data_IF_616533761578
#
_entry.id   IF_616533761578
#
_cell.length_a   1.000
_cell.length_b   1.000
_cell.length_c   1.000
_cell.angle_alpha   90.00
_cell.angle_beta   90.00
_cell.angle_gamma   90.00
#
_symmetry.space_group_name_H-M   'P 1'
#
loop_
_entity.id
_entity.type
_entity.pdbx_description
1 polymer ?
#
# COMPACT_ATOMS: atom_id res chain seq x y z
N UNK A 1 -25.03 -9.32 -17.77
CA UNK A 1 -25.92 -10.01 -17.19
C UNK A 1 -25.88 -8.61 -15.57
N UNK A 2 -26.47 -7.69 -15.26
CA UNK A 2 -26.56 -7.05 -14.14
C UNK A 2 -26.25 -8.33 -13.23
N UNK A 3 -25.51 -8.40 -11.95
CA UNK A 3 -25.53 -9.55 -11.02
C UNK A 3 -26.50 -9.09 -10.06
N UNK A 4 -27.39 -8.17 -9.70
CA UNK A 4 -28.56 -8.10 -9.17
C UNK A 4 -29.63 -9.24 -9.65
N UNK A 5 -29.34 -9.46 -11.19
CA UNK A 5 -30.19 -10.35 -12.03
C UNK A 5 -29.35 -11.96 -11.51
N UNK A 6 -28.53 -11.90 -11.12
CA UNK A 6 -27.72 -13.05 -10.99
C UNK A 6 -28.34 -13.23 -9.61
N UNK A 7 -28.36 -12.68 -8.39
CA UNK A 7 -28.45 -13.32 -6.87
C UNK A 7 -29.89 -13.66 -7.22
N UNK A 8 -30.99 -12.92 -7.72
CA UNK A 8 -32.34 -12.41 -8.14
C UNK A 8 -32.55 -14.16 -8.59
N UNK A 9 -32.01 -14.65 -9.28
CA UNK A 9 -31.96 -16.24 -10.39
C UNK A 9 -31.63 -17.11 -9.62
N UNK A 10 -30.41 -16.93 -9.18
CA UNK A 10 -29.58 -18.35 -7.61
C UNK A 10 -30.84 -18.52 -6.52
N UNK A 11 -30.87 -17.27 -6.44
CA UNK A 11 -32.27 -17.79 -4.60
C UNK A 11 -33.55 -18.18 -5.59
N UNK A 12 -34.05 -17.34 -6.40
CA UNK A 12 -35.36 -17.95 -7.06
C UNK A 12 -36.47 -17.94 -6.57
N UNK A 13 -36.09 -16.90 -5.83
CA UNK A 13 -37.73 -16.71 -4.94
C UNK A 13 -37.81 -17.41 -3.20
N UNK A 14 -36.48 -18.22 -2.97
CA UNK A 14 -36.24 -18.79 -1.49
C UNK A 14 -36.09 -17.80 -0.61
N UNK A 15 -36.52 -18.05 0.37
CA UNK A 15 -36.54 -17.50 1.73
C UNK A 15 -35.05 -17.42 2.29
N UNK A 16 -34.81 -16.58 3.20
CA UNK A 16 -33.62 -16.44 3.96
C UNK A 16 -33.70 -16.48 5.40
N UNK A 17 -33.25 -16.71 6.08
CA UNK A 17 -33.39 -17.16 7.80
C UNK A 17 -31.84 -16.44 7.36
N UNK A 18 -32.24 -15.06 9.29
CA UNK A 18 -30.52 -14.92 9.46
C UNK A 18 -30.84 -15.20 11.23
N UNK A 19 -29.85 -15.54 11.64
CA UNK A 19 -28.87 -15.92 12.72
C UNK A 19 -27.53 -14.77 13.34
N UNK A 20 -27.67 -14.63 14.52
CA UNK A 20 -26.67 -14.03 15.16
C UNK A 20 -25.62 -14.53 15.03
N UNK A 21 -24.66 -14.16 15.07
CA UNK A 21 -23.37 -14.69 15.27
C UNK A 21 -22.82 -15.31 16.26
N UNK A 22 -23.65 -14.80 17.56
CA UNK A 22 -23.98 -15.93 18.83
C UNK A 22 -24.66 -17.15 18.96
N UNK A 23 -25.88 -17.22 17.93
CA UNK A 23 -26.20 -18.06 17.71
C UNK A 23 -25.89 -19.39 16.93
N UNK A 24 -25.03 -18.83 16.02
CA UNK A 24 -24.16 -20.08 15.42
C UNK A 24 -22.66 -20.31 15.59
N UNK A 25 -22.11 -19.37 16.12
CA UNK A 25 -20.57 -19.75 16.76
C UNK A 25 -20.41 -19.78 18.54
N UNK A 26 -19.42 -20.57 18.60
CA UNK A 26 -18.87 -20.31 20.03
C UNK A 26 -17.67 -19.30 19.54
N UNK A 27 -18.16 -18.47 20.00
CA UNK A 27 -16.75 -17.51 20.35
C UNK A 27 -15.91 -17.53 21.54
N UNK A 28 -14.35 -17.69 20.89
CA UNK A 28 -13.16 -17.43 22.28
C UNK A 28 -11.95 -17.03 21.96
N UNK A 29 -11.48 -15.67 22.77
CA UNK A 29 -10.18 -15.12 22.95
C UNK A 29 -9.59 -16.48 22.17
N UNK A 30 -8.43 -16.02 21.61
CA UNK A 30 -6.92 -16.27 21.61
C UNK A 30 -6.17 -16.71 22.60
N UNK A 31 -5.21 -16.49 22.90
CA UNK A 31 -3.81 -16.61 23.58
C UNK A 31 -2.70 -16.33 23.44
N UNK A 32 -1.75 -15.74 23.85
CA UNK A 32 -0.09 -15.72 23.75
C UNK A 32 0.24 -17.09 24.97
N UNK A 33 0.95 -17.68 25.00
CA UNK A 33 1.65 -18.29 25.90
C UNK A 33 2.68 -17.87 26.47
N UNK A 34 3.20 -18.23 27.71
CA UNK A 34 3.96 -17.37 28.05
C UNK A 34 5.44 -17.48 27.37
N UNK A 35 5.62 -16.40 26.79
CA UNK A 35 7.08 -16.56 26.08
C UNK A 35 8.23 -16.24 26.84
N UNK A 36 8.63 -16.38 28.59
CA UNK A 36 9.51 -16.68 28.97
C UNK A 36 9.66 -18.16 29.52
N UNK A 37 8.41 -19.02 29.16
CA UNK A 37 8.59 -20.35 29.39
C UNK A 37 9.04 -21.24 28.26
N UNK A 38 10.38 -21.69 28.24
CA UNK A 38 10.65 -22.20 26.97
C UNK A 38 10.38 -23.58 26.27
N UNK A 39 9.44 -24.46 27.49
CA UNK A 39 8.77 -26.10 27.11
C UNK A 39 7.96 -25.28 26.44
N UNK A 40 7.09 -23.86 26.24
CA UNK A 40 5.94 -23.82 25.75
C UNK A 40 6.21 -23.48 23.82
N UNK A 41 7.40 -23.47 23.39
CA UNK A 41 8.13 -23.37 22.30
C UNK A 41 9.21 -23.96 21.66
N UNK A 42 9.43 -25.06 22.52
CA UNK A 42 10.79 -25.63 21.96
C UNK A 42 10.55 -26.62 21.34
N UNK A 43 10.49 -27.57 20.15
CA UNK A 43 10.30 -28.70 19.90
C UNK A 43 8.48 -28.94 19.49
N UNK A 44 7.99 -27.25 19.29
CA UNK A 44 6.65 -26.85 18.65
C UNK A 44 5.75 -27.76 17.75
N UNK A 45 4.75 -28.70 17.21
CA UNK A 45 4.13 -29.09 16.61
C UNK A 45 2.86 -28.36 16.55
N UNK A 46 2.61 -27.81 17.43
CA UNK A 46 0.89 -27.00 17.24
C UNK A 46 1.43 -25.66 16.56
N UNK A 47 0.31 -25.48 15.82
CA UNK A 47 0.18 -24.11 14.83
C UNK A 47 -0.24 -23.20 15.80
N UNK A 48 0.25 -22.10 16.07
CA UNK A 48 -0.22 -21.04 16.55
C UNK A 48 0.22 -19.76 15.93
N UNK A 49 -1.45 -19.50 15.35
CA UNK A 49 -1.30 -18.26 14.22
C UNK A 49 -1.50 -16.77 14.92
N UNK A 50 -1.13 -15.85 13.91
CA UNK A 50 -0.54 -14.30 14.21
C UNK A 50 -1.14 -13.72 13.31
N UNK A 51 -0.96 -12.57 13.23
CA UNK A 51 -1.13 -11.39 12.00
C UNK A 51 -0.19 -11.32 11.05
N UNK A 52 0.65 -11.66 11.39
CA UNK A 52 2.12 -12.16 10.44
C UNK A 52 1.98 -13.35 9.79
N UNK A 53 1.18 -14.44 10.16
CA UNK A 53 0.56 -15.70 9.19
C UNK A 53 -0.28 -15.23 8.18
N UNK A 54 -1.71 -14.23 8.29
CA UNK A 54 -2.04 -14.02 7.46
C UNK A 54 -1.05 -12.81 6.39
N UNK A 55 -0.26 -12.20 6.87
CA UNK A 55 0.35 -11.08 6.05
C UNK A 55 1.02 -12.08 5.03
N UNK A 56 1.74 -12.93 5.50
CA UNK A 56 2.50 -13.54 4.62
C UNK A 56 2.10 -14.74 3.65
N UNK A 57 0.79 -15.18 3.96
CA UNK A 57 0.49 -16.46 3.62
C UNK A 57 -0.91 -16.57 3.26
N UNK A 58 -1.25 -15.16 3.42
CA UNK A 58 -3.07 -15.03 2.67
C UNK A 58 -4.08 -15.53 3.77
N UNK A 59 -5.80 -15.60 3.85
CA UNK A 59 -6.49 -15.79 4.44
C UNK A 59 -7.07 -17.33 4.82
N UNK A 60 -6.55 -18.41 4.32
CA UNK A 60 -6.64 -19.53 4.08
C UNK A 60 -5.64 -20.49 5.01
N UNK A 61 -5.28 -20.90 6.00
CA UNK A 61 -4.24 -21.12 6.82
C UNK A 61 -4.32 -22.79 7.37
N UNK A 62 -3.73 -22.88 6.68
CA UNK A 62 -2.88 -24.37 7.19
C UNK A 62 -1.64 -25.05 7.68
N UNK A 63 -1.13 -23.93 8.06
CA UNK A 63 0.30 -23.91 9.10
C UNK A 63 0.55 -22.37 9.36
N UNK A 64 1.68 -22.37 10.47
CA UNK A 64 1.93 -21.36 10.80
C UNK A 64 3.28 -21.12 11.11
N UNK A 65 4.13 -20.00 10.96
CA UNK A 65 5.16 -19.35 11.30
C UNK A 65 5.88 -19.62 12.47
N UNK A 66 5.36 -19.56 13.46
CA UNK A 66 5.39 -20.18 14.77
C UNK A 66 4.76 -21.36 15.24
N UNK A 67 5.41 -22.79 16.07
CA UNK A 67 4.73 -23.59 16.72
C UNK A 67 4.63 -23.05 17.95
N UNK A 68 4.09 -24.51 18.68
CA UNK A 68 4.18 -24.55 20.22
C UNK A 68 3.88 -25.93 20.47
N UNK A 69 4.65 -26.22 21.80
CA UNK A 69 4.32 -27.70 22.16
C UNK A 69 3.29 -27.88 22.61
N UNK A 70 2.58 -29.12 23.36
CA UNK A 70 1.44 -29.60 23.85
C UNK A 70 1.25 -28.62 25.46
N UNK A 71 2.44 -28.57 25.51
CA UNK A 71 2.39 -28.00 27.03
C UNK A 71 1.94 -26.42 27.47
N UNK A 72 1.90 -25.73 26.25
CA UNK A 72 1.16 -24.65 25.92
C UNK A 72 -0.27 -24.33 26.34
N UNK A 73 -0.70 -25.43 25.94
CA UNK A 73 -2.59 -25.54 26.04
C UNK A 73 -2.93 -25.64 27.43
N UNK A 74 -3.53 -24.90 27.60
CA UNK A 74 -5.01 -24.35 28.61
C UNK A 74 -5.86 -24.80 28.77
N UNK A 75 -6.00 -26.18 29.01
CA UNK A 75 -6.92 -27.13 29.81
C UNK A 75 -7.32 -28.26 28.38
N UNK A 76 -5.68 -28.53 27.62
CA UNK A 76 -5.72 -29.10 27.19
C UNK A 76 -6.35 -29.27 25.51
N UNK A 77 -6.89 -28.04 25.24
CA UNK A 77 -7.92 -28.10 24.04
C UNK A 77 -7.22 -27.24 22.71
N UNK A 78 -7.20 -27.48 21.40
CA UNK A 78 -7.32 -26.67 20.74
C UNK A 78 -8.56 -25.93 20.02
N UNK A 79 -8.60 -24.92 19.13
CA UNK A 79 -9.38 -24.55 18.59
C UNK A 79 -9.55 -25.45 17.14
N UNK A 80 -10.96 -25.83 16.93
CA UNK A 80 -10.86 -26.96 15.86
C UNK A 80 -10.31 -26.56 14.47
N UNK A 81 -10.23 -27.10 13.85
CA UNK A 81 -10.20 -26.75 12.44
C UNK A 81 -11.49 -26.29 11.36
N UNK A 82 -11.64 -25.76 10.94
CA UNK A 82 -12.33 -25.20 10.10
C UNK A 82 -13.13 -24.13 10.84
N UNK A 83 -13.05 -23.31 11.09
CA UNK A 83 -13.06 -21.63 12.43
C UNK A 83 -12.36 -20.89 11.49
N UNK A 84 -12.88 -20.03 12.00
CA UNK A 84 -12.35 -18.70 11.51
C UNK A 84 -11.97 -17.67 12.43
N UNK A 85 -10.60 -17.01 12.52
CA UNK A 85 -10.36 -16.24 13.21
C UNK A 85 -10.30 -14.66 12.71
N UNK A 86 -10.60 -13.81 13.94
CA UNK A 86 -10.94 -12.44 13.34
C UNK A 86 -10.47 -11.38 14.38
N UNK A 87 -9.81 -10.71 13.91
CA UNK A 87 -9.12 -9.53 14.94
C UNK A 87 -9.77 -8.27 15.39
N UNK A 88 -10.11 -8.53 16.72
CA UNK A 88 -11.13 -7.78 17.47
C UNK A 88 -10.57 -6.25 18.12
N UNK A 89 -9.02 -6.57 17.72
CA UNK A 89 -7.77 -5.05 17.99
C UNK A 89 -7.01 -4.63 17.68
N UNK A 90 -6.29 -3.87 17.84
CA UNK A 90 -5.07 -3.45 16.86
C UNK A 90 -5.46 -3.51 14.99
N UNK A 91 -5.51 -4.69 14.63
CA UNK A 91 -5.84 -4.45 13.49
C UNK A 91 -7.32 -4.91 13.04
N UNK A 92 -8.03 -4.22 13.25
CA UNK A 92 -9.66 -4.79 13.35
C UNK A 92 -10.36 -5.39 12.00
N UNK A 93 -10.48 -5.94 12.19
CA UNK A 93 -11.03 -6.92 11.01
C UNK A 93 -10.72 -7.89 10.15
N UNK A 94 -9.34 -7.79 10.44
CA UNK A 94 -8.46 -8.64 9.81
C UNK A 94 -9.09 -10.46 10.58
N UNK A 95 -9.01 -11.47 8.87
CA UNK A 95 -9.74 -12.19 8.90
C UNK A 95 -9.27 -13.60 8.38
N UNK A 96 -9.22 -14.72 8.92
CA UNK A 96 -8.67 -15.77 8.16
C UNK A 96 -9.76 -16.93 8.79
N UNK A 97 -9.53 -18.11 7.76
CA UNK A 97 -9.94 -19.25 7.83
C UNK A 97 -8.90 -20.22 7.88
N UNK A 98 -9.11 -20.98 9.10
CA UNK A 98 -7.65 -22.20 9.67
C UNK A 98 -8.42 -23.19 9.51
N UNK A 99 -7.97 -24.14 8.45
CA UNK A 99 -8.47 -25.43 8.25
C UNK A 99 -7.90 -26.61 8.94
N UNK A 100 -6.87 -26.42 10.13
CA UNK A 100 -6.41 -26.95 10.94
C UNK A 100 -6.63 -27.04 12.59
N UNK A 101 -6.33 -27.85 13.46
CA UNK A 101 -6.53 -27.39 14.89
C UNK A 101 -5.03 -26.63 15.15
N UNK A 102 -5.58 -25.75 15.52
CA UNK A 102 -4.88 -24.49 16.66
C UNK A 102 -4.96 -23.76 17.54
N UNK A 103 -4.02 -22.73 18.14
CA UNK A 103 -4.59 -22.25 18.82
C UNK A 103 -3.75 -20.38 18.34
N UNK A 104 -4.34 -19.43 18.47
CA UNK A 104 -4.22 -18.37 18.24
C UNK A 104 -3.84 -17.30 18.96
N UNK A 105 -3.71 -15.58 18.58
CA UNK A 105 -3.15 -14.84 19.23
C UNK A 105 -3.87 -14.01 20.34
N UNK A 106 -3.84 -13.53 20.76
CA UNK A 106 -5.03 -12.97 22.12
C UNK A 106 -5.50 -12.11 21.29
N UNK A 107 -4.90 -11.28 20.16
CA UNK A 107 -6.13 -10.18 19.27
C UNK A 107 -7.22 -10.99 18.61
N UNK A 108 -7.21 -12.06 18.33
CA UNK A 108 -8.04 -12.92 17.48
C UNK A 108 -9.01 -13.49 18.58
N UNK A 109 -10.36 -12.83 18.03
CA UNK A 109 -11.92 -13.74 18.70
C UNK A 109 -12.14 -14.68 17.53
N UNK A 110 -11.88 -16.15 18.36
CA UNK A 110 -12.11 -17.44 17.27
C UNK A 110 -13.44 -17.42 17.08
N UNK A 111 -14.32 -17.54 16.02
CA UNK A 111 -15.64 -17.77 15.48
C UNK A 111 -15.70 -19.20 15.34
N UNK A 112 -16.08 -20.10 16.12
CA UNK A 112 -16.22 -21.67 16.38
C UNK A 112 -17.39 -22.32 15.67
N UNK A 113 -17.85 -22.83 14.52
CA UNK A 113 -19.58 -23.13 14.36
C UNK A 113 -19.31 -24.29 14.93
N UNK A 114 -21.06 -24.06 15.80
CA UNK A 114 -21.44 -25.03 16.29
C UNK A 114 -22.19 -26.16 15.97
N UNK A 115 -22.13 -27.25 16.13
CA UNK A 115 -22.50 -28.85 16.16
C UNK A 115 -23.58 -28.55 14.72
N UNK A 116 -24.56 -28.08 15.54
CA UNK A 116 -26.10 -27.97 15.13
C UNK A 116 -25.99 -27.33 13.68
N UNK A 117 -25.07 -26.88 13.56
CA UNK A 117 -25.71 -25.62 11.94
C UNK A 117 -23.81 -25.96 11.04
N UNK A 118 -23.31 -27.40 11.61
CA UNK A 118 -22.34 -28.08 10.59
C UNK A 118 -23.21 -28.27 9.40
N UNK A 119 -24.52 -28.66 8.85
CA UNK A 119 -24.70 -29.28 8.11
C UNK A 119 -25.33 -27.94 7.27
N UNK A 120 -25.84 -26.78 7.91
CA UNK A 120 -25.92 -25.29 7.40
C UNK A 120 -25.09 -24.48 6.35
N UNK A 121 -23.81 -24.75 6.57
CA UNK A 121 -22.78 -24.05 5.80
C UNK A 121 -21.58 -24.12 5.47
N UNK A 122 -21.35 -23.75 4.61
CA UNK A 122 -20.22 -24.03 3.56
C UNK A 122 -19.31 -23.43 4.43
N UNK A 123 -18.22 -23.75 5.13
CA UNK A 123 -17.10 -22.86 5.71
C UNK A 123 -16.61 -21.72 4.81
N UNK A 124 -16.38 -21.94 3.40
CA UNK A 124 -15.83 -20.75 2.80
C UNK A 124 -16.72 -19.59 2.55
N UNK A 125 -18.09 -20.01 2.53
CA UNK A 125 -19.09 -18.82 2.71
C UNK A 125 -19.32 -18.33 3.99
N UNK A 126 -18.99 -18.88 4.57
CA UNK A 126 -18.24 -18.39 6.33
C UNK A 126 -17.55 -17.17 6.21
N UNK A 127 -16.46 -18.17 5.80
CA UNK A 127 -14.88 -17.12 5.37
C UNK A 127 -15.31 -15.86 4.41
N UNK A 128 -15.78 -15.73 3.32
CA UNK A 128 -16.36 -15.39 2.35
C UNK A 128 -17.15 -14.11 3.33
N UNK A 129 -18.32 -14.38 3.68
CA UNK A 129 -19.44 -13.05 4.52
C UNK A 129 -18.85 -12.68 5.80
N UNK A 130 -17.53 -13.51 6.11
CA UNK A 130 -16.41 -12.35 7.48
C UNK A 130 -15.90 -10.87 6.76
N UNK A 131 -16.05 -11.06 5.10
CA UNK A 131 -15.68 -9.60 4.77
C UNK A 131 -16.57 -8.56 5.20
N UNK A 132 -17.82 -9.02 5.31
CA UNK A 132 -19.04 -8.04 5.59
C UNK A 132 -19.08 -7.78 7.14
N UNK A 133 -18.88 -8.88 7.64
CA UNK A 133 -18.87 -8.78 9.37
C UNK A 133 -17.02 -8.00 9.84
N UNK A 134 -16.08 -7.99 8.79
CA UNK A 134 -14.73 -7.29 9.25
C UNK A 134 -15.18 -5.87 9.17
N UNK A 135 -15.94 -5.25 8.12
CA UNK A 135 -15.97 -3.79 7.37
C UNK A 135 -17.13 -3.03 8.84
N UNK A 136 -18.12 -4.11 9.06
CA UNK A 136 -19.00 -3.77 10.35
C UNK A 136 -18.48 -3.63 11.69
N UNK A 137 -17.01 -4.69 11.64
CA UNK A 137 -16.11 -4.59 12.88
C UNK A 137 -14.96 -3.41 12.75
N UNK A 138 -14.63 -2.57 11.68
CA UNK A 138 -14.13 -1.52 11.73
C UNK A 138 -14.85 -0.29 11.97
N UNK A 139 -16.32 -0.43 11.88
CA UNK A 139 -17.20 0.51 11.79
C UNK A 139 -17.66 1.30 13.23
N UNK A 140 -17.90 -0.24 13.85
CA UNK A 140 -18.51 -0.11 15.19
C UNK A 140 -17.38 -0.65 16.08
N UNK A 141 -16.55 0.51 17.01
CA UNK A 141 -15.61 0.24 17.99
C UNK A 141 -15.83 1.22 19.19
N UNK A 142 -15.56 0.39 19.93
CA UNK A 142 -15.14 1.61 21.18
C UNK A 142 -14.71 2.58 21.33
N UNK A 143 -14.70 3.69 22.07
CA UNK A 143 -13.59 4.57 22.37
C UNK A 143 -13.02 4.63 23.46
N UNK A 144 -11.63 4.29 23.70
CA UNK A 144 -10.76 3.90 24.45
C UNK A 144 -9.17 4.07 24.18
N UNK A 145 -8.27 4.00 25.00
CA UNK A 145 -7.15 4.61 24.83
C UNK A 145 -6.40 3.66 23.79
N UNK A 146 -7.14 2.53 23.52
CA UNK A 146 -6.99 1.00 22.33
C UNK A 146 -8.25 0.40 21.74
N UNK A 147 -8.49 1.23 20.03
CA UNK A 147 -10.11 0.35 19.37
C UNK A 147 -9.49 -0.94 19.96
N UNK A 148 -11.24 -1.20 20.17
CA UNK A 148 -11.82 -2.84 20.02
C UNK A 148 -13.25 -2.73 19.56
N UNK A 149 -13.36 -3.96 18.95
CA UNK A 149 -14.87 -3.96 18.34
C UNK A 149 -15.88 -3.99 19.54
N UNK A 150 -16.96 -3.11 19.37
CA UNK A 150 -18.38 -3.67 20.23
C UNK A 150 -18.51 -5.10 20.36
N UNK A 151 -18.47 -5.58 21.18
CA UNK A 151 -18.88 -7.61 21.27
C UNK A 151 -20.29 -7.27 21.55
N UNK A 152 -21.00 -6.90 21.64
CA UNK A 152 -22.42 -6.72 22.26
C UNK A 152 -23.05 -6.91 20.70
N UNK A 153 -22.50 -5.71 19.70
CA UNK A 153 -22.90 -5.89 18.43
C UNK A 153 -22.77 -6.94 17.33
N UNK A 154 -21.08 -7.38 17.67
CA UNK A 154 -20.42 -8.57 17.20
C UNK A 154 -21.20 -9.70 17.58
N UNK A 155 -22.04 -9.60 18.60
CA UNK A 155 -22.36 -11.16 19.31
C UNK A 155 -23.77 -11.29 18.33
N UNK A 156 -24.33 -9.79 17.91
CA UNK A 156 -25.93 -9.62 17.26
C UNK A 156 -25.68 -9.33 15.50
N UNK A 157 -24.44 -9.40 14.83
CA UNK A 157 -24.25 -9.53 13.84
C UNK A 157 -24.69 -10.89 13.12
N UNK A 158 -26.35 -10.31 11.89
CA UNK A 158 -26.87 -11.37 11.31
C UNK A 158 -25.38 -11.84 10.30
N UNK A 159 -25.84 -13.35 10.33
CA UNK A 159 -25.35 -14.37 9.19
C UNK A 159 -26.85 -15.26 8.64
N UNK A 160 -27.00 -14.79 7.15
CA UNK A 160 -27.96 -15.59 6.66
C UNK A 160 -27.79 -17.06 6.17
N UNK A 161 -28.66 -17.83 5.97
CA UNK A 161 -29.22 -19.43 5.60
C UNK A 161 -30.07 -18.84 4.53
N UNK A 162 -29.70 -19.17 3.03
CA UNK A 162 -30.35 -19.44 2.31
C UNK A 162 -31.31 -20.24 2.34
N UNK A 163 -32.57 -20.70 1.73
CA UNK A 163 -33.59 -21.50 1.58
C UNK A 163 -33.26 -22.69 2.84
N UNK A 164 -33.68 -22.08 3.95
CA UNK A 164 -33.47 -22.86 5.26
C UNK A 164 -34.53 -23.90 5.68
N UNK A 165 -35.18 -23.94 4.80
CA UNK A 165 -36.32 -25.50 4.79
C UNK A 165 -35.34 -26.73 3.74
N UNK A 166 -33.97 -26.24 3.14
CA UNK A 166 -33.96 -27.62 2.72
C UNK A 166 -32.53 -27.03 2.48
N UNK A 167 -31.64 -27.82 3.54
CA UNK A 167 -30.24 -27.78 4.28
C UNK A 167 -29.62 -28.12 2.88
N UNK A 168 -29.93 -28.93 1.90
CA UNK A 168 -29.24 -29.67 0.68
C UNK A 168 -29.39 -28.58 -0.44
N UNK A 169 -30.23 -27.68 -0.70
CA UNK A 169 -30.60 -26.21 -1.38
C UNK A 169 -29.73 -25.45 -1.07
N UNK A 170 -29.76 -25.17 0.36
CA UNK A 170 -28.60 -24.32 1.15
C UNK A 170 -27.12 -23.99 0.44
N UNK A 171 -26.63 -25.35 1.12
CA UNK A 171 -25.56 -25.72 0.51
C UNK A 171 -25.21 -25.41 -0.88
N UNK A 172 -26.05 -25.98 -1.39
CA UNK A 172 -25.84 -25.68 -2.87
C UNK A 172 -25.66 -24.07 -3.91
N UNK A 173 -26.68 -23.23 -3.24
CA UNK A 173 -26.39 -22.01 -3.38
C UNK A 173 -25.01 -21.52 -2.89
N UNK A 174 -24.75 -21.80 -1.46
CA UNK A 174 -23.81 -21.23 -0.66
C UNK A 174 -22.61 -21.58 -1.50
N UNK A 175 -21.93 -23.25 -1.90
CA UNK A 175 -21.47 -23.33 -2.79
C UNK A 175 -20.77 -22.65 -4.61
N UNK A 176 -22.29 -22.54 -5.14
CA UNK A 176 -22.28 -21.80 -5.88
C UNK A 176 -21.40 -20.38 -5.91
N UNK A 177 -21.89 -19.80 -4.87
CA UNK A 177 -21.56 -18.08 -4.43
C UNK A 177 -20.25 -18.52 -3.93
N UNK A 178 -19.73 -19.23 -3.61
CA UNK A 178 -18.05 -19.61 -3.08
C UNK A 178 -17.31 -19.92 -4.66
N UNK A 179 -17.91 -20.67 -5.18
CA UNK A 179 -17.28 -20.76 -6.48
C UNK A 179 -16.97 -19.73 -7.79
N UNK A 180 -17.91 -19.05 -7.02
CA UNK A 180 -17.66 -17.12 -8.21
C UNK A 180 -16.37 -16.75 -6.99
N UNK A 181 -16.70 -17.07 -6.12
CA UNK A 181 -16.00 -15.74 -5.16
C UNK A 181 -14.63 -16.50 -5.21
N UNK A 182 -14.45 -17.61 -4.97
CA UNK A 182 -13.24 -18.51 -5.18
C UNK A 182 -12.18 -18.13 -6.77
N UNK A 183 -13.40 -17.82 -8.05
CA UNK A 183 -12.70 -17.57 -9.12
C UNK A 183 -12.38 -16.23 -9.11
N UNK A 184 -13.14 -15.28 -8.66
CA UNK A 184 -13.23 -13.65 -8.80
C UNK A 184 -11.38 -13.32 -7.37
N UNK A 185 -11.38 -14.26 -6.55
CA UNK A 185 -10.18 -13.95 -5.70
C UNK A 185 -8.82 -14.45 -6.18
N UNK A 186 -9.02 -15.49 -7.04
CA UNK A 186 -7.94 -16.18 -7.59
C UNK A 186 -7.45 -15.34 -8.93
N UNK A 187 -8.62 -14.89 -9.76
CA UNK A 187 -8.21 -13.79 -11.25
C UNK A 187 -7.94 -12.15 -10.76
N UNK A 188 -8.11 -11.61 -9.73
CA UNK A 188 -7.52 -10.65 -9.10
C UNK A 188 -6.46 -10.80 -8.49
N UNK A 189 -6.01 -11.85 -7.82
CA UNK A 189 -4.59 -12.11 -7.51
C UNK A 189 -3.72 -11.96 -8.33
N UNK A 190 -4.03 -13.07 -9.18
CA UNK A 190 -3.08 -12.82 -10.44
C UNK A 190 -2.91 -11.55 -11.09
N UNK A 191 -3.74 -10.96 -11.69
CA UNK A 191 -3.81 -9.89 -12.45
C UNK A 191 -3.09 -8.84 -11.57
N UNK A 192 -3.19 -8.50 -10.18
CA UNK A 192 -2.63 -7.93 -9.42
C UNK A 192 -1.31 -8.02 -9.04
N UNK A 193 -0.96 -9.28 -9.47
CA UNK A 193 0.69 -9.76 -9.17
C UNK A 193 1.49 -9.79 -10.58
N UNK A 194 0.72 -9.81 -11.70
CA UNK A 194 1.11 -9.24 -12.73
C UNK A 194 1.31 -7.99 -12.73
N UNK A 195 0.47 -7.34 -12.66
CA UNK A 195 1.10 -5.59 -12.35
C UNK A 195 1.46 -5.29 -11.64
N UNK A 196 1.85 -5.84 -10.74
CA UNK A 196 3.17 -5.36 -9.68
C UNK A 196 4.57 -5.67 -10.11
N UNK A 197 4.56 -6.84 -11.10
CA UNK A 197 5.83 -7.05 -11.85
C UNK A 197 5.99 -6.25 -12.54
N UNK A 198 5.19 -5.73 -13.33
CA UNK A 198 5.40 -5.05 -14.57
C UNK A 198 5.70 -3.89 -14.54
N UNK A 199 5.27 -3.39 -12.99
CA UNK A 199 5.58 -2.15 -12.59
C UNK A 199 7.01 -1.62 -12.17
N UNK A 200 7.02 -3.43 -11.45
CA UNK A 200 8.79 -3.60 -10.75
C UNK A 200 9.32 -3.57 -11.89
N UNK A 201 9.47 -3.98 -13.20
CA UNK A 201 10.64 -4.37 -14.11
C UNK A 201 10.55 -2.71 -14.90
N UNK A 202 9.37 -1.97 -15.17
CA UNK A 202 9.63 -1.20 -16.04
C UNK A 202 10.36 0.21 -15.39
N UNK A 203 10.17 0.34 -13.43
CA UNK A 203 11.24 1.26 -12.67
C UNK A 203 12.81 0.79 -13.14
N UNK A 204 12.59 -0.07 -13.01
CA UNK A 204 14.25 -1.21 -12.84
C UNK A 204 14.87 -0.63 -14.53
N UNK A 205 14.06 -0.88 -15.16
CA UNK A 205 14.48 -0.82 -16.80
C UNK A 205 14.61 1.01 -16.72
N UNK A 206 13.79 1.84 -16.67
CA UNK A 206 14.39 3.30 -16.44
C UNK A 206 15.43 3.40 -15.78
N UNK A 207 16.08 3.12 -14.58
CA UNK A 207 16.96 3.21 -13.34
C UNK A 207 18.20 2.63 -14.87
N UNK A 208 18.10 1.47 -15.01
CA UNK A 208 19.27 0.91 -15.95
C UNK A 208 19.83 1.70 -16.77
N UNK A 209 18.81 2.20 -17.76
CA UNK A 209 18.98 2.54 -18.73
C UNK A 209 19.32 4.47 -18.55
N UNK A 210 18.93 5.05 -17.66
CA UNK A 210 19.25 6.20 -16.96
C UNK A 210 20.79 6.09 -16.48
N UNK A 211 21.42 5.01 -15.75
CA UNK A 211 22.66 5.23 -15.45
C UNK A 211 23.56 4.72 -16.55
N UNK A 212 23.12 3.97 -17.34
CA UNK A 212 24.13 3.47 -18.33
C UNK A 212 24.14 4.70 -19.42
N UNK A 213 23.29 5.83 -19.89
CA UNK A 213 23.60 6.88 -20.73
C UNK A 213 24.14 7.87 -20.09
N UNK A 214 24.10 7.70 -18.26
CA UNK A 214 25.02 9.00 -17.38
C UNK A 214 25.73 7.98 -16.93
N UNK A 215 27.25 7.67 -17.53
CA UNK A 215 28.36 6.37 -16.81
C UNK A 215 29.11 7.20 -17.77
N UNK A 216 30.14 7.63 -17.58
CA UNK A 216 31.16 8.31 -18.80
C UNK A 216 32.24 7.96 -17.62
N UNK A 217 33.50 6.70 -18.94
CA UNK A 217 34.44 6.76 -18.30
C UNK A 217 35.41 7.91 -17.94
N UNK A 218 36.89 7.72 -17.76
CA UNK A 218 37.81 8.81 -18.10
C UNK A 218 38.55 8.74 -19.26
N UNK A 219 38.23 9.80 -19.74
CA UNK A 219 38.67 9.91 -21.26
C UNK A 219 37.50 10.52 -21.98
N UNK A 220 36.02 10.09 -21.48
CA UNK A 220 35.25 10.24 -23.52
C UNK A 220 34.65 11.92 -22.93
N UNK A 221 35.07 11.89 -22.09
CA UNK A 221 34.69 13.48 -21.52
C UNK A 221 35.04 14.20 -20.68
N UNK A 222 35.30 15.81 -20.81
CA UNK A 222 35.58 16.80 -20.25
C UNK A 222 34.85 17.26 -18.74
N UNK A 223 35.62 16.73 -17.35
CA UNK A 223 34.51 17.16 -16.28
C UNK A 223 35.11 18.21 -15.73
N UNK A 224 34.28 19.12 -15.26
CA UNK A 224 34.39 20.92 -15.00
C UNK A 224 33.67 20.62 -13.35
N UNK A 225 33.98 21.79 -13.08
CA UNK A 225 33.43 22.02 -11.27
C UNK A 225 32.00 22.66 -11.76
N UNK A 226 30.95 22.26 -11.06
CA UNK A 226 30.01 23.06 -11.13
C UNK A 226 29.61 24.76 -10.77
N UNK A 227 30.05 25.35 -10.06
CA UNK A 227 30.35 26.69 -9.98
C UNK A 227 31.24 27.50 -11.63
N UNK A 228 31.67 26.38 -12.58
CA UNK A 228 32.39 27.35 -13.43
C UNK A 228 31.21 26.79 -14.64
N UNK A 229 30.51 26.23 -14.63
CA UNK A 229 29.23 26.25 -15.53
C UNK A 229 28.26 26.36 -15.00
N UNK A 230 27.47 26.76 -14.18
CA UNK A 230 26.45 26.81 -13.52
C UNK A 230 26.72 28.14 -12.35
N UNK A 231 25.37 28.76 -12.31
CA UNK A 231 24.98 29.62 -11.50
C UNK A 231 24.07 29.15 -10.10
N UNK A 232 25.30 29.12 -8.97
CA UNK A 232 24.37 28.68 -7.96
C UNK A 232 24.38 29.65 -7.08
N UNK A 233 22.84 29.67 -6.94
CA UNK A 233 22.40 30.73 -5.54
C UNK A 233 21.10 30.36 -5.10
N UNK A 234 21.24 31.01 -3.88
CA UNK A 234 19.83 30.41 -3.23
C UNK A 234 18.47 31.64 -3.32
N UNK A 235 17.22 31.34 -3.20
CA UNK A 235 16.64 32.68 -3.05
C UNK A 235 16.37 33.56 -1.56
N UNK A 236 14.82 34.05 -1.64
CA UNK A 236 13.94 34.50 -0.71
C UNK A 236 12.56 33.85 -0.04
N UNK A 237 12.69 34.52 1.10
CA UNK A 237 11.21 34.17 1.29
C UNK A 237 10.21 35.10 0.84
N UNK A 238 9.08 34.95 -0.30
CA UNK A 238 8.17 35.53 -0.76
C UNK A 238 7.45 36.50 0.37
N UNK A 239 6.83 37.73 0.08
CA UNK A 239 6.03 38.52 1.27
C UNK A 239 4.73 37.62 2.07
N UNK A 240 4.58 36.93 0.63
CA UNK A 240 2.86 36.26 1.31
C UNK A 240 2.85 34.63 0.62
N UNK A 241 2.64 34.02 1.18
CA UNK A 241 2.69 32.32 0.89
C UNK A 241 1.48 31.79 0.99
N UNK A 242 0.61 31.81 -0.19
CA UNK A 242 -0.83 30.98 -0.74
C UNK A 242 -0.84 29.35 -0.48
N UNK A 243 -1.38 29.37 -0.62
CA UNK A 243 -2.59 27.76 0.00
C UNK A 243 -3.33 27.45 -1.06
N UNK A 244 -3.71 28.15 -1.99
CA UNK A 244 -4.48 28.27 -3.33
C UNK A 244 -3.50 28.70 -4.39
N UNK A 245 -3.59 27.69 -5.45
CA UNK A 245 -2.64 27.93 -6.90
C UNK A 245 -2.70 28.89 -7.69
N UNK A 246 -1.60 30.05 -7.52
CA UNK A 246 -1.59 31.00 -8.36
C UNK A 246 -0.68 30.68 -9.38
N UNK A 247 -0.28 31.66 -10.28
CA UNK A 247 0.53 31.65 -11.63
C UNK A 247 2.02 31.18 -11.60
N UNK A 248 2.49 31.43 -10.04
CA UNK A 248 3.74 30.94 -9.86
C UNK A 248 4.03 29.86 -8.29
N UNK A 249 4.20 29.05 -8.40
CA UNK A 249 5.04 27.92 -7.11
C UNK A 249 5.86 28.46 -6.30
N UNK A 250 5.57 28.39 -5.05
CA UNK A 250 6.71 28.67 -4.02
C UNK A 250 7.50 27.13 -3.81
N UNK A 251 9.02 27.21 -4.34
CA UNK A 251 10.07 26.00 -3.57
C UNK A 251 11.18 26.53 -3.09
N UNK A 252 10.55 25.91 -1.95
CA UNK A 252 11.60 26.20 -0.74
C UNK A 252 12.51 25.36 0.00
N UNK A 253 12.68 23.88 0.01
CA UNK A 253 12.98 23.02 0.17
C UNK A 253 13.57 21.95 -0.42
N UNK A 254 13.08 22.56 -2.36
CA UNK A 254 13.10 21.78 -3.39
C UNK A 254 12.46 20.31 -3.53
N UNK A 255 12.16 19.47 -2.43
CA UNK A 255 11.84 18.52 -2.69
C UNK A 255 10.09 18.76 -3.15
N UNK A 256 9.39 19.33 -2.91
CA UNK A 256 8.19 19.68 -3.16
C UNK A 256 7.46 21.22 -3.16
N UNK A 257 6.44 21.28 -4.00
CA UNK A 257 5.66 22.74 -3.74
C UNK A 257 6.08 23.33 -2.30
N UNK A 258 6.42 24.24 -1.84
CA UNK A 258 6.06 24.60 -0.59
C UNK A 258 4.88 25.40 -0.09
N UNK A 259 3.96 26.30 -0.91
CA UNK A 259 2.94 26.86 -1.56
C UNK A 259 2.77 27.47 -2.99
N UNK A 260 2.04 28.70 -3.10
CA UNK A 260 2.24 29.64 -3.77
C UNK A 260 2.85 30.80 -3.88
N UNK A 261 2.59 31.70 -4.65
CA UNK A 261 3.11 33.25 -4.64
C UNK A 261 2.66 34.22 -6.03
N UNK A 262 2.56 35.49 -5.60
CA UNK A 262 1.80 36.37 -6.54
C UNK A 262 2.93 36.90 -7.63
N UNK A 263 4.12 36.41 -7.38
CA UNK A 263 5.16 37.20 -8.33
C UNK A 263 6.25 35.77 -8.48
N UNK A 264 7.11 35.75 -9.24
CA UNK A 264 8.17 34.85 -9.62
C UNK A 264 9.52 35.65 -9.51
N UNK A 265 10.45 35.15 -8.41
CA UNK A 265 11.73 35.70 -9.03
C UNK A 265 13.49 34.90 -9.67
N UNK A 266 12.57 33.74 -9.88
CA UNK A 266 13.57 32.86 -10.41
C UNK A 266 13.19 32.43 -12.02
N UNK A 267 13.34 32.21 -12.72
CA UNK A 267 13.27 32.07 -14.49
C UNK A 267 13.09 29.99 -14.53
N UNK A 268 11.83 29.93 -15.41
CA UNK A 268 11.77 28.29 -15.78
C UNK A 268 13.32 27.96 -15.96
N UNK A 269 13.16 26.57 -16.66
CA UNK A 269 14.72 26.03 -17.27
C UNK A 269 15.91 26.12 -16.31
N UNK A 270 14.92 26.10 -14.94
CA UNK A 270 16.53 25.39 -13.65
C UNK A 270 15.97 24.74 -12.68
N UNK A 271 17.37 23.94 -12.80
CA UNK A 271 17.78 22.57 -11.50
C UNK A 271 17.93 23.16 -10.06
N UNK A 272 17.01 22.09 -9.66
CA UNK A 272 17.01 23.10 -7.96
C UNK A 272 17.32 21.72 -7.01
N UNK A 273 18.28 22.38 -5.93
CA UNK A 273 18.74 20.92 -4.66
C UNK A 273 18.06 21.95 -3.78
N UNK A 274 17.75 21.20 -2.25
CA UNK A 274 17.60 21.62 -0.92
C UNK A 274 18.97 21.86 -1.05
N UNK A 275 19.33 23.57 -0.03
CA UNK A 275 20.30 23.25 0.55
C UNK A 275 20.47 23.09 2.64
N UNK A 276 19.61 23.08 3.09
CA UNK A 276 18.63 22.13 4.22
C UNK A 276 17.88 21.48 4.47
N UNK A 277 18.08 20.56 5.38
CA UNK A 277 16.78 20.05 6.18
C UNK A 277 16.88 18.61 6.35
N UNK A 278 16.32 17.83 7.03
CA UNK A 278 16.72 16.34 7.58
C UNK A 278 16.22 15.31 7.08
N UNK A 279 15.62 15.46 5.64
CA UNK A 279 14.91 14.62 4.85
C UNK A 279 15.19 14.99 2.96
N UNK A 280 15.88 16.07 3.06
CA UNK A 280 15.24 17.16 1.38
C UNK A 280 16.64 16.61 0.63
N UNK A 281 17.82 16.72 1.51
CA UNK A 281 18.97 17.16 0.84
C UNK A 281 19.40 15.32 0.06
N UNK A 282 20.38 15.90 -1.45
CA UNK A 282 20.17 14.86 -2.12
C UNK A 282 19.16 14.86 -3.40
N UNK A 283 17.64 15.58 -3.44
CA UNK A 283 16.84 15.49 -4.23
C UNK A 283 17.52 16.71 -5.05
N UNK A 284 16.83 16.32 -6.81
CA UNK A 284 17.35 17.34 -7.66
C UNK A 284 15.80 17.53 -8.29
N UNK A 285 15.57 18.74 -8.47
CA UNK A 285 14.31 19.13 -9.25
C UNK A 285 14.62 19.59 -10.33
N UNK A 286 13.67 20.05 -11.18
CA UNK A 286 13.56 20.90 -12.47
C UNK A 286 12.07 21.89 -12.48
N UNK A 287 12.53 22.91 -12.65
CA UNK A 287 11.41 24.14 -12.86
C UNK A 287 11.40 24.41 -14.48
N UNK A 288 10.05 24.03 -14.97
CA UNK A 288 9.99 24.34 -16.32
C UNK A 288 9.69 25.40 -16.67
N UNK A 289 8.76 26.02 -15.84
CA UNK A 289 8.13 27.02 -15.48
C UNK A 289 9.09 28.42 -14.74
N UNK A 290 9.03 29.95 -14.81
CA UNK A 290 9.04 30.63 -13.53
C UNK A 290 8.50 30.41 -11.95
N UNK A 291 9.22 30.70 -11.13
CA UNK A 291 9.00 30.26 -9.90
C UNK A 291 9.31 30.90 -8.89
N UNK A 292 8.90 30.71 -7.26
CA UNK A 292 10.05 31.41 -6.43
C UNK A 292 10.72 30.94 -5.93
N UNK A 293 11.42 31.09 -5.91
CA UNK A 293 12.69 30.10 -5.29
C UNK A 293 12.89 30.22 -3.50
N UNK A 294 13.16 29.72 -2.64
CA UNK A 294 13.53 29.78 -1.32
C UNK A 294 14.74 30.29 -0.77
N UNK A 295 14.81 30.38 0.63
CA UNK A 295 16.20 30.62 1.28
C UNK A 295 16.55 28.88 1.25
N UNK A 296 16.28 27.85 1.37
CA UNK A 296 16.30 26.68 1.83
C UNK A 296 16.75 25.69 0.22
N UNK A 297 16.68 26.21 -0.76
CA UNK A 297 16.99 25.86 -1.77
C UNK A 297 17.47 26.54 -2.62
N UNK A 298 18.80 25.63 -3.55
CA UNK A 298 19.52 26.12 -4.22
C UNK A 298 19.21 26.19 -5.61
N UNK A 299 18.90 27.08 -6.70
CA UNK A 299 18.99 27.11 -8.36
C UNK A 299 20.12 26.89 -9.12
N UNK A 300 20.08 26.06 -9.44
CA UNK A 300 21.51 25.55 -10.60
C UNK A 300 21.35 25.86 -12.09
N UNK A 301 21.91 26.77 -12.56
CA UNK A 301 21.08 27.29 -13.94
C UNK A 301 22.72 27.52 -15.02
N UNK A 302 22.79 27.12 -16.07
CA UNK A 302 23.49 27.00 -16.88
C UNK A 302 24.08 28.22 -17.50
N UNK A 303 25.83 28.69 -17.17
CA UNK A 303 25.73 29.88 -17.51
C UNK A 303 26.17 30.47 -18.98
N UNK A 304 26.31 29.31 -19.95
CA UNK A 304 26.45 29.35 -21.10
C UNK A 304 26.09 27.68 -21.67
N UNK A 305 24.56 28.19 -22.40
CA UNK A 305 23.79 27.03 -22.97
C UNK A 305 24.45 26.27 -24.11
N UNK A 306 25.92 26.66 -24.77
CA UNK A 306 26.31 26.22 -25.49
C UNK A 306 27.55 25.43 -24.66
N UNK A 307 27.22 24.92 -23.20
CA UNK A 307 28.42 24.29 -22.70
C UNK A 307 27.54 23.21 -22.01
N UNK A 308 26.49 23.74 -21.35
CA UNK A 308 25.64 23.15 -20.34
C UNK A 308 24.00 23.09 -20.77
N UNK A 309 23.72 21.84 -20.97
CA UNK A 309 21.83 21.99 -21.09
C UNK A 309 21.54 21.69 -19.29
N UNK A 310 20.93 22.11 -19.36
CA UNK A 310 20.28 22.75 -17.68
C UNK A 310 19.39 21.21 -17.08
N UNK A 311 18.22 20.53 -17.89
CA UNK A 311 17.99 19.51 -18.51
C UNK A 311 18.49 18.35 -18.21
N UNK A 312 19.88 18.28 -18.53
CA UNK A 312 21.22 17.02 -18.41
C UNK A 312 21.34 16.77 -17.57
N UNK A 313 21.87 18.55 -17.05
CA UNK A 313 22.31 18.56 -15.36
C UNK A 313 21.38 18.08 -14.47
N UNK A 314 19.87 18.57 -15.01
CA UNK A 314 18.82 17.63 -14.00
C UNK A 314 19.18 16.01 -14.06
N UNK A 315 18.89 15.41 -14.72
CA UNK A 315 19.06 13.91 -15.55
C UNK A 315 20.46 13.50 -14.92
N UNK A 316 21.84 14.23 -15.21
CA UNK A 316 22.75 13.58 -14.39
C UNK A 316 22.52 13.68 -12.50
N UNK A 317 22.64 14.39 -12.08
CA UNK A 317 22.14 14.89 -10.77
C UNK A 317 21.13 14.18 -9.85
N UNK A 318 20.15 13.50 -10.66
CA UNK A 318 19.22 12.75 -10.55
C UNK A 318 19.68 11.19 -10.38
N UNK A 319 20.41 11.55 -11.24
CA UNK A 319 21.32 9.82 -11.77
C UNK A 319 22.33 9.67 -10.43
N UNK A 320 22.47 10.77 -9.95
CA UNK A 320 24.14 10.27 -8.86
C UNK A 320 23.31 11.36 -7.20
N UNK A 321 22.38 10.91 -7.25
CA UNK A 321 22.05 11.94 -5.81
C UNK A 321 22.62 11.55 -4.63
N UNK A 322 23.81 10.55 -4.66
CA UNK A 322 24.57 10.53 -3.94
C UNK A 322 25.96 11.34 -3.49
N UNK A 323 26.25 12.05 -4.96
CA UNK A 323 27.06 12.83 -5.01
C UNK A 323 26.09 14.09 -4.20
N UNK A 324 25.30 15.02 -4.05
CA UNK A 324 24.76 15.77 -3.26
C UNK A 324 24.56 15.49 -1.68
N UNK A 325 24.28 14.02 -1.49
CA UNK A 325 24.19 13.69 -0.24
C UNK A 325 25.37 13.58 0.15
N UNK A 326 26.57 13.54 -0.30
CA UNK A 326 28.01 13.45 0.30
C UNK A 326 28.67 14.32 0.72
N UNK A 327 27.91 15.52 0.14
CA UNK A 327 28.30 17.25 0.75
C UNK A 327 27.55 17.41 1.79
N UNK A 328 26.94 16.24 2.10
CA UNK A 328 25.65 16.95 3.82
C UNK A 328 27.19 16.95 4.66
N UNK A 329 26.60 17.90 5.38
CA UNK A 329 27.12 18.42 7.11
C UNK A 329 26.34 17.85 7.86
N UNK A 330 26.96 17.17 9.13
CA UNK A 330 26.36 16.73 10.05
C UNK A 330 27.02 17.54 11.47
N UNK A 331 26.26 18.72 12.32
CA UNK A 331 26.45 19.24 13.06
C UNK A 331 25.60 20.39 13.58
N UNK A 332 24.04 19.54 13.64
CA UNK A 332 22.81 20.51 12.98
C UNK A 332 21.82 19.81 12.05
N UNK A 333 20.92 20.80 11.92
CA UNK A 333 19.72 20.17 10.76
C UNK A 333 21.12 20.02 9.25
N UNK A 334 21.01 19.52 8.86
CA UNK A 334 21.85 19.04 7.79
C UNK A 334 21.73 20.04 6.64
N UNK A 335 23.06 20.43 5.91
CA UNK A 335 23.07 21.09 4.96
C UNK A 335 24.13 20.86 4.17
N UNK A 336 23.90 21.37 2.99
CA UNK A 336 24.96 21.69 1.50
C UNK A 336 25.76 23.05 1.38
N UNK A 337 26.78 22.83 1.71
CA UNK A 337 27.11 24.15 1.77
C UNK A 337 27.55 24.98 -0.19
N UNK A 338 27.14 26.25 -0.49
CA UNK A 338 27.53 26.50 -1.33
C UNK A 338 29.18 26.20 -1.96
N UNK A 339 29.98 26.46 -0.87
CA UNK A 339 31.20 26.20 -1.43
C UNK A 339 31.89 24.82 -1.58
N UNK A 340 30.83 23.96 -1.02
CA UNK A 340 31.32 22.55 -1.31
C UNK A 340 30.52 22.44 -2.53
N UNK A 341 29.33 22.55 -3.31
CA UNK A 341 28.43 22.06 -4.03
C UNK A 341 29.01 23.05 -5.37
N UNK A 342 29.63 24.24 -5.33
CA UNK A 342 30.21 24.65 -6.58
C UNK A 342 31.16 23.98 -7.21
N UNK A 343 32.14 22.77 -6.00
CA UNK A 343 33.30 22.47 -6.21
C UNK A 343 33.03 20.86 -6.90
N UNK A 344 31.40 20.60 -7.04
CA UNK A 344 30.95 19.42 -7.61
C UNK A 344 31.39 18.70 -8.93
N UNK A 345 32.23 18.05 -9.37
CA UNK A 345 32.63 17.62 -10.80
C UNK A 345 31.52 17.20 -11.85
N UNK A 346 31.24 17.39 -12.73
CA UNK A 346 30.18 17.00 -13.60
C UNK A 346 30.71 16.60 -15.15
N UNK A 347 30.36 15.53 -15.63
CA UNK A 347 30.67 15.56 -16.73
C UNK A 347 29.63 16.22 -17.88
N UNK A 348 30.57 17.03 -19.37
CA UNK A 348 30.62 18.02 -19.79
C UNK A 348 30.61 17.34 -21.30
N UNK A 349 29.85 15.97 -21.61
CA UNK A 349 29.73 15.72 -23.58
C UNK A 349 29.26 16.91 -23.93
N UNK A 350 29.40 16.45 -25.53
CA UNK A 350 29.12 17.39 -26.45
C UNK A 350 27.65 17.52 -26.55
N UNK A 351 27.24 19.03 -26.91
CA UNK A 351 25.92 18.82 -27.03
C UNK A 351 25.25 18.21 -27.34
N UNK A 352 25.31 17.74 -28.77
CA UNK A 352 24.99 16.65 -29.02
C UNK A 352 24.36 15.52 -28.44
N UNK A 353 25.67 15.05 -27.70
CA UNK A 353 25.11 14.20 -27.25
C UNK A 353 24.33 14.54 -25.54
N UNK A 354 24.67 15.15 -25.15
CA UNK A 354 23.58 15.90 -24.06
C UNK A 354 22.09 15.96 -24.52
N UNK A 355 22.35 16.39 -25.94
CA UNK A 355 20.86 16.58 -26.10
C UNK A 355 20.15 14.60 -26.13
N UNK A 356 20.81 14.32 -27.19
CA UNK A 356 20.75 12.70 -27.24
C UNK A 356 19.99 12.29 -25.82
N UNK A 357 20.33 12.19 -24.88
CA UNK A 357 20.68 11.82 -23.61
C UNK A 357 19.34 12.17 -23.16
N UNK A 358 18.93 13.66 -23.44
CA UNK A 358 17.79 14.58 -22.44
C UNK A 358 16.54 13.95 -23.37
N UNK A 359 17.07 13.78 -24.63
CA UNK A 359 15.55 12.94 -25.29
C UNK A 359 15.10 11.81 -25.52
N UNK A 360 16.18 10.90 -24.95
CA UNK A 360 16.18 9.35 -24.36
C UNK A 360 15.36 9.46 -23.17
N UNK A 361 15.79 10.57 -22.09
CA UNK A 361 15.33 10.52 -20.71
C UNK A 361 13.93 10.94 -20.80
N UNK A 362 13.96 12.29 -21.69
CA UNK A 362 12.57 12.62 -21.24
C UNK A 362 11.48 11.56 -21.96
N UNK A 363 11.67 10.94 -23.04
CA UNK A 363 10.88 9.97 -23.58
C UNK A 363 10.24 8.84 -22.19
N UNK A 364 11.71 8.25 -21.93
CA UNK A 364 11.28 7.16 -20.78
C UNK A 364 10.76 7.60 -19.71
N UNK A 365 10.56 8.68 -18.84
CA UNK A 365 10.25 9.40 -18.38
C UNK A 365 8.80 9.56 -18.28
N UNK A 366 8.19 10.20 -19.17
CA UNK A 366 7.23 10.10 -19.20
C UNK A 366 6.66 8.97 -19.55
N UNK A 367 6.94 7.72 -20.07
CA UNK A 367 6.30 6.39 -20.46
C UNK A 367 6.28 5.63 -18.71
N UNK A 368 7.23 5.92 -18.10
CA UNK A 368 7.31 5.82 -16.25
C UNK A 368 6.61 6.25 -15.90
N UNK A 369 6.13 8.31 -16.16
CA UNK A 369 5.34 8.68 -15.17
C UNK A 369 3.63 7.87 -15.45
N UNK A 370 3.40 7.20 -16.41
CA UNK A 370 2.40 7.37 -17.47
C UNK A 370 1.93 6.04 -16.70
N UNK A 371 2.80 4.90 -16.53
CA UNK A 371 2.76 3.35 -15.82
C UNK A 371 2.80 3.47 -14.80
N UNK A 372 3.87 4.24 -13.98
CA UNK A 372 3.62 4.32 -12.79
C UNK A 372 2.58 5.37 -12.13
N UNK A 373 1.63 5.97 -12.93
CA UNK A 373 0.37 6.91 -12.47
C UNK A 373 -0.72 5.84 -12.70
N UNK A 374 -1.04 4.50 -14.06
CA UNK A 374 -1.95 4.17 -14.81
C UNK A 374 -2.03 2.44 -13.83
N UNK A 375 -0.70 1.86 -13.72
CA UNK A 375 -0.79 0.73 -13.26
C UNK A 375 -1.51 0.47 -11.57
N UNK A 376 -1.06 1.75 -11.00
CA UNK A 376 -1.21 1.62 -9.70
C UNK A 376 -3.00 1.91 -9.47
N UNK A 377 -3.49 2.72 -10.40
CA UNK A 377 -4.98 3.01 -10.35
C UNK A 377 -5.67 2.01 -11.15
N UNK A 378 -5.23 0.94 -11.93
CA UNK A 378 -5.66 0.33 -12.70
C UNK A 378 -6.11 -1.30 -11.36
N UNK A 379 -5.15 -1.31 -10.66
CA UNK A 379 -4.65 -2.35 -9.46
C UNK A 379 -5.69 -1.63 -8.23
N UNK A 380 -6.09 -0.58 -7.78
CA UNK A 380 -7.22 0.11 -7.11
C UNK A 380 -8.78 0.01 -7.69
N UNK A 381 -8.72 -0.04 -8.88
CA UNK A 381 -10.14 -0.30 -9.57
C UNK A 381 -10.38 -1.72 -9.50
N UNK A 382 -9.48 -2.77 -9.96
CA UNK A 382 -9.54 -3.91 -9.71
C UNK A 382 -10.13 -4.43 -8.24
N UNK A 383 -9.31 -3.74 -7.56
CA UNK A 383 -10.11 -3.96 -6.12
C UNK A 383 -11.04 -3.69 -5.68
N UNK A 384 -11.68 -2.79 -5.68
CA UNK A 384 -12.93 -2.04 -5.54
C UNK A 384 -14.18 -2.81 -6.57
N UNK A 385 -13.76 -2.92 -7.50
CA UNK A 385 -14.92 -3.89 -8.56
C UNK A 385 -14.92 -5.36 -7.97
N UNK A 386 -13.50 -5.72 -7.00
CA UNK A 386 -13.79 -7.27 -7.12
C UNK A 386 -14.79 -6.87 -5.61
N UNK A 387 -14.33 -5.68 -4.53
CA UNK A 387 -15.36 -5.72 -3.18
C UNK A 387 -16.64 -5.82 -3.60
N UNK A 388 -17.06 -4.79 -4.58
CA UNK A 388 -18.18 -4.59 -5.10
C UNK A 388 -19.24 -5.68 -5.70
N UNK A 389 -18.24 -6.91 -6.28
CA UNK A 389 -19.01 -8.22 -6.64
C UNK A 389 -19.20 -9.02 -5.83
N UNK A 390 -17.93 -8.77 -4.75
CA UNK A 390 -17.50 -9.61 -3.37
C UNK A 390 -19.09 -9.34 -2.52
N UNK A 391 -19.51 -7.98 -1.98
CA UNK A 391 -20.64 -7.61 -0.95
C UNK A 391 -21.50 -7.61 -2.05
N UNK A 392 -22.00 -7.54 -3.12
CA UNK A 392 -23.14 -8.12 -3.81
C UNK A 392 -24.03 -9.30 -3.78
N UNK A 393 -22.80 -10.00 -4.24
CA UNK A 393 -22.83 -11.75 -3.74
C UNK A 393 -23.22 -12.25 -2.56
N UNK A 394 -22.82 -11.60 -1.55
CA UNK A 394 -23.24 -11.50 -0.27
C UNK A 394 -24.37 -11.08 0.62
N UNK A 395 -24.97 -9.87 -0.61
CA UNK A 395 -26.20 -9.52 0.37
C UNK A 395 -27.05 -10.19 -0.66
N UNK A 396 -28.08 -10.29 0.84
CA UNK A 396 -29.04 -11.32 0.72
C UNK A 396 -30.26 -10.08 1.46
N UNK A 397 -31.37 -9.85 0.97
CA UNK A 397 -32.55 -9.43 1.27
C UNK A 397 -33.09 -9.12 2.82
N UNK A 398 -32.59 -7.93 3.94
CA UNK A 398 -33.13 -7.76 5.46
C UNK A 398 -34.49 -8.09 5.08
N UNK A 399 -35.19 -8.66 6.24
CA UNK A 399 -36.65 -8.67 6.53
C UNK A 399 -37.00 -7.01 6.96
N UNK A 400 -36.37 -6.08 7.07
CA UNK A 400 -36.84 -5.14 7.27
C UNK A 400 -36.83 -3.93 5.71
N UNK A 401 -36.11 -4.45 4.61
CA UNK A 401 -36.07 -4.51 3.42
C UNK A 401 -37.15 -4.75 2.58
N UNK A 402 -38.12 -5.58 2.71
CA UNK A 402 -39.28 -6.32 2.35
C UNK A 402 -40.70 -5.47 3.02
N UNK A 403 -40.49 -4.64 3.91
CA UNK A 403 -41.39 -4.31 4.61
C UNK A 403 -41.83 -2.61 4.35
N UNK A 404 -40.88 -1.82 3.35
CA UNK A 404 -40.74 -0.71 2.89
C UNK A 404 -40.85 -0.50 1.16
#
# INVERSE_FOLDING_TARGET
>A
MSSVSFMKKLLNGVAVEWKSVSEIFHLKNGYTPSKSNHEYWEGGTIPWFRMEDIRENGQILADSLQKVSVNALKGGRLFPANSIIIATSATIGEHALITVPYLANQRFTCLILRPEYIGNFDIKFIFYYCFLLADWCKKNTTMSSFASVDMDGLRSFPFPIPCPESPKKSLEIQTEIVRILDAFTYLTSELTAELTAELTVHKKQYKYYRDQLLNFEDGDVVWKKLGEVAEVNTGSKPPEIFESATSFDYINAGTSRSGYSAASNCVGDTVTTPSRGQGGIGYTGYQREPFWLGPLCYKLQSTNKAVLINKYLFYFLQSRSELLLGLKKEGGVPAVNKSDLVQLEIPIPSLEEQNRIVAILDKLDTVTKSISKGLPREIELRRKQYEYYRNLLLSFTKPEEVEA
#
